data_IF_866471733475
#
_entry.id   IF_866471733475
#
_cell.length_a   1.000
_cell.length_b   1.000
_cell.length_c   1.000
_cell.angle_alpha   90.00
_cell.angle_beta   90.00
_cell.angle_gamma   90.00
#
_symmetry.space_group_name_H-M   'P 1'
#
loop_
_entity.id
_entity.type
_entity.pdbx_description
1 polymer ?
#
# COMPACT_ATOMS: atom_id res chain seq x y z
N UNK A 1 14.33 10.86 -18.05
CA UNK A 1 14.18 10.40 -16.95
C UNK A 1 14.02 9.83 -16.51
N UNK A 2 14.19 9.76 -16.03
CA UNK A 2 14.53 9.04 -15.52
C UNK A 2 14.07 9.23 -14.22
N UNK A 3 14.54 9.93 -14.00
CA UNK A 3 14.59 9.97 -13.23
C UNK A 3 13.49 10.29 -12.26
N UNK A 4 13.24 10.41 -12.42
CA UNK A 4 12.46 10.33 -11.85
C UNK A 4 12.08 9.63 -11.41
N UNK A 5 12.31 8.20 -12.13
CA UNK A 5 12.09 7.57 -12.12
C UNK A 5 11.58 6.73 -10.74
N UNK A 6 13.16 7.13 -10.03
CA UNK A 6 13.47 6.60 -8.84
C UNK A 6 12.06 7.22 -8.06
N UNK A 7 11.85 7.91 -8.08
CA UNK A 7 11.04 8.48 -6.59
C UNK A 7 9.73 8.03 -7.34
N UNK A 8 9.42 7.25 -8.72
CA UNK A 8 7.68 6.55 -8.42
C UNK A 8 8.00 5.39 -8.12
N UNK A 9 8.89 4.74 -8.01
CA UNK A 9 9.77 2.91 -7.92
C UNK A 9 8.49 2.93 -6.78
N UNK A 10 8.74 3.25 -5.68
CA UNK A 10 7.66 3.17 -4.88
C UNK A 10 6.39 2.92 -4.88
N UNK A 11 5.40 4.23 -5.78
CA UNK A 11 4.24 3.88 -5.55
C UNK A 11 3.63 4.87 -6.78
N UNK A 12 4.40 4.89 -7.67
CA UNK A 12 3.80 5.50 -8.91
C UNK A 12 3.48 4.50 -9.76
N UNK A 13 4.04 4.26 -10.71
CA UNK A 13 3.53 3.58 -11.89
C UNK A 13 3.07 1.95 -11.49
N UNK A 14 3.56 1.53 -10.69
CA UNK A 14 3.76 0.06 -10.30
C UNK A 14 2.51 -0.48 -9.43
N UNK A 15 1.48 -1.16 -8.83
CA UNK A 15 1.26 -1.87 -7.70
C UNK A 15 1.71 -2.89 -7.47
N UNK A 16 1.17 -2.63 -5.99
CA UNK A 16 2.89 -3.24 -5.42
C UNK A 16 1.69 -3.92 -3.79
N UNK A 17 2.31 -4.84 -3.35
CA UNK A 17 1.22 -5.61 -2.06
C UNK A 17 2.18 -5.19 -0.72
N UNK A 18 1.71 -4.71 -0.56
CA UNK A 18 1.64 -4.38 1.10
C UNK A 18 0.83 -4.79 1.80
N UNK A 19 1.80 -4.85 3.06
CA UNK A 19 1.27 -5.54 4.82
C UNK A 19 0.72 -4.54 5.59
N UNK A 20 -0.42 -3.96 6.26
CA UNK A 20 -0.67 -3.52 6.80
C UNK A 20 -0.57 -3.16 8.17
N UNK A 21 -0.12 -2.57 9.20
CA UNK A 21 0.75 -2.80 10.12
C UNK A 21 -0.66 -1.98 10.86
N UNK A 22 -1.41 -0.87 10.67
CA UNK A 22 -1.84 -0.42 11.46
C UNK A 22 -2.67 0.25 10.90
N UNK A 23 -4.00 0.58 11.03
CA UNK A 23 -5.35 1.68 10.54
C UNK A 23 -5.66 2.85 11.58
N UNK A 24 -6.26 3.83 10.55
CA UNK A 24 -6.77 4.96 11.59
C UNK A 24 -7.74 5.33 10.24
N UNK A 25 -8.90 5.45 10.50
CA UNK A 25 -10.12 5.79 9.75
C UNK A 25 -9.48 5.35 8.52
N UNK A 26 -9.80 6.08 7.58
CA UNK A 26 -9.58 6.08 6.07
C UNK A 26 -8.16 6.34 5.70
N UNK A 27 -7.58 5.72 6.36
CA UNK A 27 -6.07 5.74 5.52
C UNK A 27 -5.19 4.65 6.60
N UNK A 28 -4.67 3.96 5.67
CA UNK A 28 -3.74 2.59 6.72
C UNK A 28 -1.91 2.93 6.56
N UNK A 29 -1.49 2.65 7.67
CA UNK A 29 0.13 2.43 7.35
C UNK A 29 0.35 1.05 6.91
N UNK A 30 1.10 0.80 6.20
CA UNK A 30 1.07 -0.24 5.79
C UNK A 30 3.33 -0.31 5.14
N UNK A 31 3.62 -1.54 5.45
CA UNK A 31 4.94 -1.94 4.79
C UNK A 31 5.12 -2.28 3.81
N UNK A 32 6.17 -1.31 3.35
CA UNK A 32 6.31 -1.79 1.20
C UNK A 32 7.80 -2.11 1.51
N UNK A 33 8.68 -2.83 1.32
CA UNK A 33 10.28 -3.01 1.45
C UNK A 33 10.65 -2.07 2.38
N UNK A 34 10.44 -2.63 3.66
CA UNK A 34 10.96 -2.02 4.61
C UNK A 34 10.61 -0.88 5.24
N UNK A 35 9.49 -0.05 4.44
CA UNK A 35 9.92 0.86 4.49
C UNK A 35 7.87 1.67 4.93
N UNK A 36 7.99 2.61 5.72
CA UNK A 36 6.43 2.22 6.48
C UNK A 36 6.04 4.05 5.04
N UNK A 37 4.79 3.81 5.14
CA UNK A 37 3.77 4.48 4.03
C UNK A 37 2.36 4.25 4.64
N UNK A 38 1.88 5.22 4.23
CA UNK A 38 0.05 5.60 4.65
C UNK A 38 -0.46 5.87 3.05
N UNK A 39 -1.42 4.89 3.21
CA UNK A 39 -2.66 4.80 1.81
C UNK A 39 -4.07 4.46 2.30
N UNK A 40 -4.80 4.97 1.15
CA UNK A 40 -6.07 5.43 1.44
C UNK A 40 -6.77 4.22 1.18
N UNK A 41 -7.62 3.92 1.95
CA UNK A 41 -8.37 2.36 2.10
C UNK A 41 -9.57 2.76 2.23
N UNK A 42 -9.81 3.80 1.67
CA UNK A 42 -11.82 3.79 1.19
C UNK A 42 -12.38 2.46 0.44
N UNK A 43 -11.47 2.21 -0.71
CA UNK A 43 -12.01 1.01 -1.43
C UNK A 43 -12.04 0.00 -0.84
N UNK A 44 -11.29 -0.62 0.18
CA UNK A 44 -11.20 -1.95 0.80
C UNK A 44 -11.48 -2.26 2.41
N UNK A 45 -12.07 -0.34 2.63
CA UNK A 45 -12.26 -0.90 4.32
C UNK A 45 -13.07 -2.00 4.68
N UNK A 46 -13.75 -2.78 5.38
CA UNK A 46 -12.60 -2.82 6.41
C UNK A 46 -10.90 -3.33 6.63
N UNK A 47 -9.95 -2.89 6.76
CA UNK A 47 -9.06 -3.95 6.90
C UNK A 47 -8.53 -3.46 8.47
N UNK A 48 -7.35 -4.59 8.47
CA UNK A 48 -6.99 -4.37 9.83
C UNK A 48 -5.21 -5.06 9.74
N UNK A 49 -4.58 -4.47 10.72
CA UNK A 49 -3.57 -4.60 10.99
C UNK A 49 -3.37 -6.42 9.91
N UNK A 50 -2.22 -6.69 9.84
CA UNK A 50 -1.96 -7.72 8.82
C UNK A 50 -2.67 -8.32 8.09
N UNK A 51 -3.27 -7.42 7.16
CA UNK A 51 -4.05 -7.61 6.04
C UNK A 51 -3.36 -7.59 4.91
N UNK A 52 -2.69 -7.56 3.65
CA UNK A 52 -2.14 -7.42 2.64
C UNK A 52 -3.19 -6.95 1.46
N UNK A 53 -2.60 -5.80 1.22
CA UNK A 53 -3.54 -4.76 0.08
C UNK A 53 -2.59 -4.90 -0.67
N UNK A 54 -2.93 -4.45 -2.02
CA UNK A 54 -2.88 -3.96 -3.59
C UNK A 54 -3.20 -2.58 -3.79
N UNK A 55 -1.82 -1.87 -3.55
CA UNK A 55 -1.62 -0.81 -3.44
C UNK A 55 -0.87 -0.04 -4.82
N UNK A 56 -1.69 1.27 -5.17
CA UNK A 56 -1.16 2.10 -6.39
C UNK A 56 -1.32 3.24 -6.17
N UNK A 57 -0.12 3.84 -6.01
CA UNK A 57 -0.04 5.56 -5.91
C UNK A 57 -0.53 6.30 -4.55
N UNK A 58 -0.66 5.69 -3.74
CA UNK A 58 -1.55 5.94 -2.18
C UNK A 58 -2.20 5.28 -2.27
N UNK A 59 -2.80 4.69 -2.85
CA UNK A 59 -4.26 4.05 -2.57
C UNK A 59 -4.48 2.66 -2.42
N UNK A 60 -5.07 1.76 -1.43
CA UNK A 60 -5.27 0.75 -1.71
C UNK A 60 -6.26 -0.18 -2.34
N UNK A 61 -6.10 -0.88 -3.62
CA UNK A 61 -7.57 -1.21 -4.50
C UNK A 61 -8.07 -2.26 -3.91
N UNK A 62 -7.40 -3.22 -3.82
CA UNK A 62 -8.33 -4.70 -3.22
C UNK A 62 -7.17 -5.21 -2.10
N UNK A 63 -8.28 -5.83 -1.22
CA UNK A 63 -7.21 -7.14 -0.69
C UNK A 63 -6.64 -7.80 -1.05
N UNK A 64 -5.54 -8.43 -0.90
CA UNK A 64 -4.64 -9.72 -1.37
C UNK A 64 -4.46 -10.70 -0.47
N UNK A 65 -4.65 -11.72 -0.61
CA UNK A 65 -3.72 -12.95 0.25
C UNK A 65 -2.57 -13.01 0.51
N UNK A 66 -1.55 -12.52 1.71
CA UNK A 66 -0.38 -12.57 2.03
C UNK A 66 0.40 -13.89 0.91
N UNK A 67 1.47 -13.06 0.79
CA UNK A 67 2.99 -14.55 0.43
C UNK A 67 2.62 -15.83 1.66
N UNK A 68 2.80 -17.03 0.71
CA UNK A 68 2.83 -17.98 1.56
C UNK A 68 3.91 -17.92 2.93
#
# INVERSE_FOLDING_TARGET
MPLAAAGCLTCGDVAVVARVVGVAGDTATVEVAAALEQVGIELVSPVVAGDFLLCHAGIALAQVEGPP
#
